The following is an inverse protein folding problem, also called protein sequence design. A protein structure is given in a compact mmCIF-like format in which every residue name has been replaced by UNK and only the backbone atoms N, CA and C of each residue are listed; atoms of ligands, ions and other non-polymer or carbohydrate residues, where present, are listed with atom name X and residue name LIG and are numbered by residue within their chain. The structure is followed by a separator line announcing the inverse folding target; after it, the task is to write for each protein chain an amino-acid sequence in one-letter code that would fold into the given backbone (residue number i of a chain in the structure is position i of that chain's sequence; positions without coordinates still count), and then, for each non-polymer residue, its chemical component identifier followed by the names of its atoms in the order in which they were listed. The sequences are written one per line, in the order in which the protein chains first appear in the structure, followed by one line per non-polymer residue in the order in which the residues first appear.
data_IF_660765234125
#
_entry.id   IF_660765234125
#
_cell.length_a   1.000
_cell.length_b   1.000
_cell.length_c   1.000
_cell.angle_alpha   90.00
_cell.angle_beta   90.00
_cell.angle_gamma   90.00
#
_symmetry.space_group_name_H-M   'P 1'
#
loop_
_entity.id
_entity.type
_entity.pdbx_description
1 polymer ?
#
# COMPACT_ATOMS: atom_id res chain seq x y z
N UNK A 1 2.51 -12.99 -31.10
CA UNK A 1 1.06 -12.98 -31.72
C UNK A 1 0.26 -13.51 -30.06
N UNK A 2 0.36 -14.88 -29.99
CA UNK A 2 -0.40 -15.74 -29.15
C UNK A 2 -0.51 -15.05 -27.26
N UNK A 3 0.61 -14.46 -27.12
CA UNK A 3 0.47 -13.90 -25.92
C UNK A 3 -0.20 -12.45 -25.89
N UNK A 4 -0.83 -11.67 -26.53
CA UNK A 4 -1.84 -10.91 -26.38
C UNK A 4 -3.29 -10.94 -26.44
N UNK A 5 -3.54 -12.42 -26.89
CA UNK A 5 -4.58 -13.11 -27.36
C UNK A 5 -5.33 -13.57 -25.40
N UNK A 6 -4.19 -14.23 -24.84
CA UNK A 6 -4.45 -14.92 -23.87
C UNK A 6 -4.85 -13.52 -22.43
N UNK A 7 -3.76 -12.64 -23.03
CA UNK A 7 -3.93 -11.46 -21.62
C UNK A 7 -5.80 -10.94 -22.02
N UNK A 8 -6.26 -10.81 -23.06
CA UNK A 8 -7.33 -10.28 -23.76
C UNK A 8 -8.62 -10.68 -23.23
N UNK A 9 -8.23 -11.87 -23.30
CA UNK A 9 -9.37 -12.51 -23.12
C UNK A 9 -9.60 -12.96 -21.17
N UNK A 10 -8.89 -13.00 -20.65
CA UNK A 10 -8.62 -12.54 -18.98
C UNK A 10 -9.57 -11.79 -18.54
N UNK A 11 -8.60 -10.54 -18.78
CA UNK A 11 -9.06 -9.24 -19.08
C UNK A 11 -10.88 -9.01 -18.86
N UNK A 12 -11.37 -9.50 -20.01
CA UNK A 12 -12.42 -9.31 -21.00
C UNK A 12 -14.02 -10.24 -19.53
N UNK A 13 -13.34 -11.30 -18.78
CA UNK A 13 -13.74 -11.85 -17.86
C UNK A 13 -13.88 -11.74 -16.75
N UNK A 14 -12.70 -10.84 -16.55
CA UNK A 14 -12.95 -9.93 -15.48
C UNK A 14 -13.76 -8.57 -15.25
N UNK A 15 -13.48 -8.12 -16.17
CA UNK A 15 -14.73 -6.76 -16.44
C UNK A 15 -16.18 -7.54 -16.46
N UNK A 16 -16.21 -8.81 -17.43
CA UNK A 16 -17.44 -9.65 -17.48
C UNK A 16 -18.21 -9.64 -16.04
N UNK A 17 -17.31 -10.30 -15.38
CA UNK A 17 -17.64 -10.40 -13.86
C UNK A 17 -17.76 -8.95 -12.85
N UNK A 18 -17.06 -8.17 -13.02
CA UNK A 18 -17.38 -6.89 -12.19
C UNK A 18 -18.81 -6.38 -13.37
N UNK A 19 -18.78 -6.17 -14.31
CA UNK A 19 -19.97 -5.53 -14.81
C UNK A 19 -21.56 -6.69 -14.64
N UNK A 20 -21.21 -7.42 -13.86
CA UNK A 20 -22.65 -8.35 -13.30
C UNK A 20 -23.34 -7.91 -12.06
N UNK A 21 -21.88 -6.75 -11.29
CA UNK A 21 -22.22 -6.12 -9.38
C UNK A 21 -23.22 -5.23 -10.41
N UNK A 22 -24.36 -4.99 -9.77
CA UNK A 22 -25.28 -3.80 -10.22
C UNK A 22 -24.70 -2.82 -10.09
N UNK A 23 -24.40 -1.88 -9.27
CA UNK A 23 -23.83 -1.24 -8.51
C UNK A 23 -22.63 -0.33 -9.87
N UNK A 24 -21.84 -1.44 -9.88
CA UNK A 24 -20.74 -1.71 -10.62
C UNK A 24 -20.76 -0.95 -11.77
N UNK A 25 -21.78 -2.20 -12.32
CA UNK A 25 -22.10 -1.73 -13.74
C UNK A 25 -23.37 -0.46 -13.93
N UNK A 26 -23.77 -0.28 -13.20
CA UNK A 26 -24.70 1.32 -13.58
C UNK A 26 -23.49 2.36 -13.15
N UNK A 27 -22.14 2.78 -11.87
CA UNK A 27 -21.44 3.47 -11.85
C UNK A 27 -20.58 3.49 -13.28
N UNK A 28 -20.34 2.78 -13.89
CA UNK A 28 -19.37 2.11 -15.04
C UNK A 28 -20.02 2.55 -16.22
N UNK A 29 -21.02 2.56 -16.32
CA UNK A 29 -22.21 2.58 -17.53
C UNK A 29 -22.22 4.17 -17.63
N UNK A 30 -22.69 4.62 -15.93
CA UNK A 30 -23.08 6.59 -16.28
C UNK A 30 -21.62 7.19 -15.95
N UNK A 31 -20.86 6.80 -15.78
CA UNK A 31 -19.93 7.82 -14.95
C UNK A 31 -18.44 7.66 -15.33
N UNK A 32 -18.20 6.15 -16.04
CA UNK A 32 -16.83 5.56 -16.76
C UNK A 32 -16.28 4.99 -15.52
N UNK A 33 -15.39 4.25 -15.88
CA UNK A 33 -14.41 3.28 -15.26
C UNK A 33 -13.40 4.26 -14.46
N UNK A 34 -12.85 5.65 -14.85
CA UNK A 34 -11.87 6.70 -14.57
C UNK A 34 -12.73 6.90 -12.90
N UNK A 35 -13.88 7.30 -13.18
CA UNK A 35 -14.75 7.62 -12.29
C UNK A 35 -15.02 6.82 -11.02
N UNK A 36 -15.06 5.53 -11.15
CA UNK A 36 -15.05 3.99 -10.60
C UNK A 36 -13.57 4.24 -9.75
N UNK A 37 -12.62 4.41 -10.41
CA UNK A 37 -11.34 3.69 -10.09
C UNK A 37 -10.92 4.78 -8.85
N UNK A 38 -10.95 6.51 -9.09
CA UNK A 38 -10.91 7.81 -8.41
C UNK A 38 -11.62 7.36 -7.14
N UNK A 39 -12.63 6.79 -7.25
CA UNK A 39 -13.26 6.68 -5.58
C UNK A 39 -13.02 5.39 -5.10
N UNK A 40 -12.78 4.36 -5.75
CA UNK A 40 -11.99 3.03 -5.06
C UNK A 40 -10.78 3.75 -4.60
N UNK A 41 -9.99 4.53 -5.37
CA UNK A 41 -8.61 4.79 -4.70
C UNK A 41 -8.63 5.75 -3.34
N UNK A 42 -9.90 6.58 -3.17
CA UNK A 42 -10.03 7.07 -1.98
C UNK A 42 -10.32 6.34 -1.44
N UNK A 43 -11.31 5.06 -1.83
CA UNK A 43 -12.13 4.45 -0.15
C UNK A 43 -10.79 3.73 0.04
N UNK A 44 -9.82 2.81 -0.76
CA UNK A 44 -8.79 1.95 -0.05
C UNK A 44 -8.04 2.83 0.64
N UNK A 45 -7.71 3.71 0.39
CA UNK A 45 -6.60 4.93 0.84
C UNK A 45 -7.22 4.97 2.04
N UNK A 46 -8.58 5.30 2.48
CA UNK A 46 -9.26 5.66 4.08
C UNK A 46 -9.18 4.89 4.40
N UNK A 47 -9.14 2.93 3.90
CA UNK A 47 -9.52 1.94 4.81
C UNK A 47 -7.87 1.95 5.08
N UNK A 48 -7.23 1.77 4.60
CA UNK A 48 -5.09 1.59 4.50
C UNK A 48 -4.90 2.54 5.59
N UNK A 49 -5.17 3.77 5.80
CA UNK A 49 -5.09 4.66 6.80
C UNK A 49 -5.79 3.92 8.11
N UNK A 50 -6.61 3.61 8.32
CA UNK A 50 -7.62 2.95 9.51
C UNK A 50 -6.46 1.77 9.56
N UNK A 51 -5.76 1.23 8.75
CA UNK A 51 -5.23 -0.33 9.16
C UNK A 51 -3.85 0.01 9.58
N UNK A 52 -3.26 1.07 9.03
CA UNK A 52 -2.25 1.75 9.63
C UNK A 52 -1.83 1.44 10.88
N UNK A 53 -3.50 2.61 11.79
CA UNK A 53 -3.65 3.06 12.97
C UNK A 53 -3.33 1.53 13.84
N UNK A 54 -4.72 0.98 13.54
CA UNK A 54 -4.48 -0.72 13.63
C UNK A 54 -2.93 -1.15 14.22
N UNK A 55 -2.44 -1.39 13.18
CA UNK A 55 -1.29 -1.99 12.68
C UNK A 55 -0.09 -1.12 13.93
N UNK A 56 0.10 0.08 13.54
CA UNK A 56 1.07 0.65 14.60
C UNK A 56 0.55 0.70 15.94
N UNK A 57 -0.52 0.20 16.87
CA UNK A 57 -1.03 0.42 17.61
C UNK A 57 -0.32 -1.19 18.06
N UNK A 58 -1.02 -2.50 17.60
CA UNK A 58 -0.62 -3.75 17.39
C UNK A 58 1.37 -3.81 17.79
N UNK A 59 1.87 -3.31 16.94
CA UNK A 59 3.48 -3.39 16.37
C UNK A 59 3.92 -2.57 17.95
N UNK A 60 3.12 -1.86 18.88
CA UNK A 60 3.55 -1.15 19.97
C UNK A 60 3.97 -1.80 20.95
N UNK A 61 2.74 -2.75 20.70
CA UNK A 61 3.08 -3.98 22.06
C UNK A 61 4.85 -5.27 21.85
N UNK A 62 5.31 -5.09 20.60
CA UNK A 62 6.70 -5.79 20.93
C UNK A 62 7.81 -5.29 22.00
N UNK A 63 7.25 -3.83 22.14
CA UNK A 63 8.04 -3.25 23.46
C UNK A 63 7.83 -4.44 25.01
N UNK A 64 6.93 -5.33 25.10
CA UNK A 64 6.33 -6.48 25.68
C UNK A 64 6.12 -7.69 24.87
N UNK A 65 7.32 -8.63 24.40
CA UNK A 65 7.22 -8.95 23.55
C UNK A 65 6.28 -10.73 24.12
N UNK A 66 5.96 -10.72 25.67
CA UNK A 66 4.82 -11.72 25.79
C UNK A 66 3.36 -11.15 25.48
N UNK A 67 2.89 -9.91 25.59
CA UNK A 67 1.42 -9.33 25.12
C UNK A 67 1.51 -9.08 24.06
N UNK A 68 2.58 -9.13 23.00
CA UNK A 68 2.89 -9.38 21.37
C UNK A 68 2.20 -10.56 20.98
N UNK A 69 2.90 -11.49 21.69
CA UNK A 69 2.66 -12.88 21.41
C UNK A 69 1.58 -13.51 21.44
N UNK A 70 0.96 -13.08 23.16
CA UNK A 70 -0.61 -13.28 23.08
C UNK A 70 -1.46 -12.58 22.03
N UNK A 71 -1.35 -11.88 21.58
CA UNK A 71 -2.48 -10.56 20.63
C UNK A 71 -1.87 -11.41 19.25
N UNK A 72 -1.14 -11.40 18.72
CA UNK A 72 -0.48 -12.48 17.53
C UNK A 72 -1.04 -13.87 17.71
N UNK A 73 -1.16 -14.43 19.13
CA UNK A 73 -2.21 -16.16 19.16
C UNK A 73 -3.62 -15.78 18.84
N UNK A 74 -4.53 -14.58 19.25
CA UNK A 74 -5.45 -14.65 18.51
C UNK A 74 -5.64 -14.39 17.25
N UNK A 75 -4.50 -13.48 16.72
CA UNK A 75 -4.77 -12.88 15.52
C UNK A 75 -4.11 -14.10 14.19
N UNK A 76 -4.08 -15.65 14.97
CA UNK A 76 -3.81 -16.99 14.12
C UNK A 76 -4.89 -17.50 13.80
N UNK A 77 -6.12 -16.79 14.32
CA UNK A 77 -7.06 -17.96 14.02
C UNK A 77 -7.88 -17.79 12.41
N UNK A 78 -8.35 -19.36 11.93
CA UNK A 78 -8.78 -19.00 10.54
C UNK A 78 -9.18 -17.94 9.41
N UNK A 79 -10.46 -17.42 10.78
CA UNK A 79 -11.38 -16.37 10.11
C UNK A 79 -9.90 -14.83 9.98
N UNK A 80 -9.51 -14.57 10.98
CA UNK A 80 -8.38 -13.74 11.03
C UNK A 80 -7.31 -13.46 9.73
N UNK A 81 -7.20 -14.89 9.26
CA UNK A 81 -6.11 -15.07 8.53
C UNK A 81 -6.51 -14.88 6.92
N UNK A 82 -8.00 -15.26 7.09
CA UNK A 82 -8.33 -14.88 5.86
C UNK A 82 -8.85 -13.63 5.44
N UNK A 83 -9.24 -12.89 6.18
CA UNK A 83 -9.07 -11.27 6.39
C UNK A 83 -7.85 -10.25 6.19
N UNK A 84 -6.94 -11.02 6.80
CA UNK A 84 -5.70 -10.12 6.53
C UNK A 84 -5.54 -10.63 5.00
N UNK A 85 -5.49 -11.61 4.40
CA UNK A 85 -5.25 -11.84 2.58
C UNK A 85 -6.46 -11.21 1.98
N UNK A 86 -7.85 -10.87 2.55
CA UNK A 86 -8.55 -10.32 2.27
C UNK A 86 -8.05 -8.55 2.36
N UNK A 87 -7.33 -8.54 2.88
CA UNK A 87 -6.66 -6.73 2.80
C UNK A 87 -5.55 -6.80 1.88
N UNK A 88 -5.32 -7.83 1.15
CA UNK A 88 -4.33 -7.63 -0.03
C UNK A 88 -5.27 -6.77 -1.03
N UNK A 89 -6.84 -6.94 -1.57
CA UNK A 89 -7.64 -6.34 -2.69
C UNK A 89 -7.17 -4.57 -2.48
N UNK A 90 -7.81 -4.40 -1.27
CA UNK A 90 -7.67 -2.82 -1.59
C UNK A 90 -6.27 -1.88 -1.06
N UNK A 91 -4.87 -2.97 -0.96
CA UNK A 91 -3.65 -2.68 -0.51
C UNK A 91 -3.14 -2.95 -2.27
N UNK A 92 -3.64 -3.82 -2.76
CA UNK A 92 -2.70 -3.71 -4.14
C UNK A 92 -3.74 -3.18 -5.13
N UNK A 93 -4.74 -2.66 -4.83
CA UNK A 93 -5.76 -2.04 -5.79
C UNK A 93 -5.25 -0.43 -5.84
N UNK A 94 -4.89 -0.08 -4.47
CA UNK A 94 -4.48 1.38 -4.10
C UNK A 94 -3.64 1.54 -4.80
N UNK A 95 -2.26 0.62 -4.53
CA UNK A 95 -0.62 0.65 -4.68
C UNK A 95 -0.86 0.56 -6.50
N UNK A 96 -1.29 -0.22 -7.13
CA UNK A 96 -1.33 -0.34 -8.82
C UNK A 96 -2.19 0.80 -9.73
N UNK A 97 -3.29 0.95 -8.93
CA UNK A 97 -3.69 2.05 -9.39
C UNK A 97 -3.29 3.36 -9.15
N UNK A 98 -2.34 3.93 -8.28
CA UNK A 98 -1.78 5.22 -7.88
C UNK A 98 -0.69 5.07 -9.17
N UNK A 99 0.25 3.92 -9.18
CA UNK A 99 0.81 3.80 -10.31
C UNK A 99 0.59 4.06 -11.91
N UNK A 100 -0.79 3.44 -11.91
CA UNK A 100 -1.19 3.85 -13.16
C UNK A 100 -1.53 5.11 -13.64
N UNK A 101 -2.14 5.95 -12.10
CA UNK A 101 -2.26 7.63 -12.10
C UNK A 101 -1.07 8.34 -12.38
N UNK A 102 0.32 7.92 -11.86
CA UNK A 102 1.30 8.62 -12.36
C UNK A 102 2.09 8.13 -13.28
N UNK A 103 1.59 7.01 -14.02
CA UNK A 103 2.00 6.31 -15.77
C UNK A 103 1.44 7.69 -16.62
N UNK A 104 0.13 8.16 -16.01
CA UNK A 104 -0.95 8.63 -16.69
C UNK A 104 -0.23 10.16 -16.97
N UNK A 105 -0.24 10.94 -15.44
CA UNK A 105 0.15 12.07 -15.49
C UNK A 105 1.42 12.59 -15.93
N UNK A 106 2.38 11.61 -15.63
CA UNK A 106 3.85 11.43 -15.99
C UNK A 106 4.39 11.48 -17.49
N UNK A 107 3.93 10.46 -18.08
CA UNK A 107 4.70 9.78 -18.87
C UNK A 107 3.96 10.32 -20.30
N UNK A 108 2.78 10.61 -20.54
CA UNK A 108 1.78 11.06 -21.27
C UNK A 108 0.85 9.68 -21.81
N UNK A 109 0.94 8.76 -21.13
CA UNK A 109 0.44 7.33 -21.87
C UNK A 109 -1.19 7.28 -21.29
N UNK A 110 -1.75 7.40 -22.74
CA UNK A 110 -3.21 7.98 -22.77
C UNK A 110 -4.28 6.67 -23.05
N UNK A 111 -3.51 5.35 -23.14
CA UNK A 111 -4.44 4.25 -23.61
C UNK A 111 -4.59 3.80 -21.94
N UNK A 112 -5.79 4.62 -21.79
CA UNK A 112 -6.31 4.21 -20.25
C UNK A 112 -7.31 2.79 -20.11
N UNK A 113 -7.80 2.30 -21.39
CA UNK A 113 -8.78 1.53 -21.09
C UNK A 113 -7.52 -0.13 -20.82
N UNK A 114 -5.99 -0.28 -21.93
CA UNK A 114 -4.98 -0.79 -21.42
C UNK A 114 -4.78 -1.22 -19.92
N UNK A 115 -4.52 0.45 -19.42
CA UNK A 115 -3.87 0.62 -17.95
C UNK A 115 -4.89 -0.14 -17.04
N UNK A 116 -6.36 0.18 -17.70
CA UNK A 116 -7.53 -0.19 -16.02
C UNK A 116 -7.90 -1.62 -15.94
N UNK A 117 -7.01 -2.40 -17.53
CA UNK A 117 -6.86 -3.93 -17.78
C UNK A 117 -5.78 -4.35 -17.08
N UNK A 118 -4.37 -3.85 -16.86
CA UNK A 118 -3.61 -4.17 -16.29
C UNK A 118 -3.63 -4.41 -14.80
N UNK A 119 -4.33 -2.81 -14.29
CA UNK A 119 -4.41 -2.86 -12.88
C UNK A 119 -5.14 -4.25 -12.47
N UNK A 120 -6.06 -4.53 -12.93
CA UNK A 120 -6.99 -5.49 -12.78
C UNK A 120 -6.28 -6.68 -12.82
N UNK A 121 -5.86 -7.04 -13.69
CA UNK A 121 -4.62 -8.08 -14.39
C UNK A 121 -3.70 -8.08 -13.04
N UNK A 122 -2.92 -7.23 -12.84
CA UNK A 122 -1.89 -7.59 -11.60
C UNK A 122 -2.45 -7.40 -10.57
N UNK A 123 -3.19 -6.74 -10.22
CA UNK A 123 -3.97 -7.03 -8.82
C UNK A 123 -4.40 -8.28 -8.41
N UNK A 124 -4.90 -8.68 -9.45
CA UNK A 124 -5.94 -10.37 -9.52
C UNK A 124 -4.55 -11.59 -9.01
N UNK A 125 -3.55 -11.49 -10.01
CA UNK A 125 -2.15 -12.11 -10.27
C UNK A 125 -2.06 -12.09 -8.63
N UNK A 126 -1.62 -10.90 -8.21
CA UNK A 126 -0.55 -10.50 -7.07
C UNK A 126 -1.72 -10.99 -5.59
N UNK A 127 -2.59 -11.04 -5.50
CA UNK A 127 -3.94 -11.70 -4.57
C UNK A 127 -3.50 -12.73 -4.58
N UNK A 128 -3.42 -13.54 -5.71
CA UNK A 128 -3.78 -15.28 -6.01
C UNK A 128 -2.08 -15.97 -6.00
N UNK A 129 -1.20 -15.11 -6.17
CA UNK A 129 -0.22 -15.07 -5.68
C UNK A 129 0.37 -15.65 -4.07
N UNK A 130 -0.21 -14.32 -3.35
CA UNK A 130 0.23 -14.08 -1.84
C UNK A 130 -1.20 -15.57 -1.38
N UNK A 131 -2.11 -15.56 -1.73
CA UNK A 131 -2.53 -16.74 -1.35
C UNK A 131 -1.93 -18.39 -1.34
N UNK A 132 -1.60 -18.46 -2.65
CA UNK A 132 -0.48 -19.67 -2.92
C UNK A 132 0.39 -19.67 -1.83
N UNK A 133 1.59 -18.75 -1.79
CA UNK A 133 2.37 -18.48 -0.90
C UNK A 133 1.87 -18.81 0.82
N UNK A 134 0.52 -18.02 1.15
CA UNK A 134 0.02 -18.11 2.65
C UNK A 134 -0.45 -19.24 3.01
N UNK A 135 -1.00 -20.31 1.61
CA UNK A 135 -0.93 -21.64 1.94
C UNK A 135 0.34 -22.76 2.21
N UNK A 136 1.01 -22.52 1.09
CA UNK A 136 2.13 -23.19 1.29
C UNK A 136 3.27 -22.64 2.64
N UNK A 137 3.31 -21.94 3.21
CA UNK A 137 3.70 -21.51 4.48
C UNK A 137 5.01 -21.93 4.52
N UNK A 138 6.27 -22.08 5.56
CA UNK A 138 7.51 -21.94 5.67
C UNK A 138 8.52 -21.96 4.32
N UNK A 139 8.09 -20.73 3.68
CA UNK A 139 9.13 -20.09 2.96
C UNK A 139 9.98 -19.48 3.35
N UNK A 140 11.69 -20.08 3.15
CA UNK A 140 12.76 -19.51 3.82
C UNK A 140 13.04 -18.27 2.43
N UNK A 141 13.31 -17.19 3.01
CA UNK A 141 14.08 -16.00 2.55
C UNK A 141 15.31 -15.31 3.10
N UNK A 142 16.36 -15.02 2.39
CA UNK A 142 17.42 -14.23 3.39
C UNK A 142 16.43 -12.45 3.35
N UNK A 143 16.28 -12.12 4.59
CA UNK A 143 15.89 -10.97 4.77
C UNK A 143 16.57 -9.79 4.18
N UNK A 144 18.06 -9.98 4.78
CA UNK A 144 18.93 -9.12 4.15
C UNK A 144 18.91 -8.80 2.28
N UNK A 145 19.08 -9.63 2.01
CA UNK A 145 19.36 -9.99 0.56
C UNK A 145 17.65 -9.12 0.19
N UNK A 146 16.60 -10.11 0.33
CA UNK A 146 15.25 -9.66 0.22
C UNK A 146 15.21 -7.90 0.01
N UNK A 147 15.10 -7.48 1.46
CA UNK A 147 15.08 -5.84 1.14
C UNK A 147 15.71 -5.15 0.52
N UNK A 148 17.70 -5.67 0.63
CA UNK A 148 18.44 -4.95 -0.16
C UNK A 148 17.70 -4.90 -1.84
N UNK A 149 17.18 -5.61 -2.48
CA UNK A 149 17.04 -5.64 -3.39
C UNK A 149 16.01 -5.16 -3.90
N UNK A 150 14.57 -4.97 -2.71
CA UNK A 150 13.63 -4.63 -2.55
C UNK A 150 13.55 -3.07 -2.67
N UNK A 151 14.47 -2.29 -1.50
CA UNK A 151 14.90 -0.81 -1.62
C UNK A 151 15.59 -0.58 -2.72
N UNK A 152 16.33 -1.14 -3.70
CA UNK A 152 17.42 -0.72 -4.34
C UNK A 152 16.27 -0.23 -5.56
N UNK A 153 15.51 -1.20 -5.60
CA UNK A 153 14.75 -0.71 -6.98
C UNK A 153 13.53 0.02 -6.83
N UNK A 154 13.21 0.28 -5.24
CA UNK A 154 12.30 0.90 -4.79
C UNK A 154 12.69 2.59 -4.97
N UNK A 155 14.23 2.87 -4.54
CA UNK A 155 14.81 3.89 -4.47
C UNK A 155 15.15 4.49 -6.29
N UNK A 156 15.12 3.53 -6.86
CA UNK A 156 15.68 3.83 -8.68
C UNK A 156 14.28 3.86 -8.90
N UNK A 157 13.29 3.68 -8.83
CA UNK A 157 12.04 4.01 -9.31
C UNK A 157 11.80 5.50 -8.51
N UNK A 158 12.04 5.21 -7.32
CA UNK A 158 11.94 7.18 -6.51
C UNK A 158 12.80 7.78 -7.43
N UNK A 159 13.91 7.53 -7.38
CA UNK A 159 14.90 8.79 -8.42
C UNK A 159 14.36 8.80 -9.56
N UNK A 160 14.28 8.04 -10.69
CA UNK A 160 13.94 7.90 -12.09
C UNK A 160 12.54 9.08 -12.15
N UNK A 161 11.69 8.76 -11.15
CA UNK A 161 10.37 9.49 -10.60
C UNK A 161 10.87 11.27 -10.74
N UNK A 162 11.36 10.98 -9.35
CA UNK A 162 11.97 12.76 -9.02
C UNK A 162 12.87 13.22 -10.11
N UNK A 163 13.43 13.18 -10.93
CA UNK A 163 14.03 13.61 -11.97
C UNK A 163 13.35 13.90 -12.66
N UNK A 164 12.17 13.48 -13.54
CA UNK A 164 11.63 13.56 -14.28
C UNK A 164 9.95 14.97 -13.87
N UNK A 165 10.00 14.53 -12.07
CA UNK A 165 9.09 15.85 -11.63
C UNK A 165 9.25 17.12 -10.86
N UNK A 166 10.65 16.73 -10.79
CA UNK A 166 11.30 18.07 -9.88
C UNK A 166 10.89 19.41 -10.50
N UNK A 167 11.31 19.23 -12.06
CA UNK A 167 11.04 20.44 -13.22
C UNK A 167 9.60 21.49 -13.41
N UNK A 168 8.79 20.36 -12.60
CA UNK A 168 7.34 20.80 -12.79
C UNK A 168 7.04 22.00 -11.76
N UNK A 169 5.80 22.84 -12.16
CA UNK A 169 5.53 23.56 -11.80
C UNK A 169 4.47 23.77 -10.68
N UNK A 170 4.61 22.26 -9.54
CA UNK A 170 4.38 21.79 -8.20
C UNK A 170 4.62 22.35 -7.49
N UNK A 171 3.80 22.39 -6.43
CA UNK A 171 4.48 22.72 -4.81
C UNK A 171 5.56 21.14 -4.57
N UNK A 172 6.05 22.04 -3.11
CA UNK A 172 7.27 20.89 -3.07
C UNK A 172 6.33 19.76 -2.18
N UNK A 173 5.40 19.60 -1.42
CA UNK A 173 4.19 18.65 -0.58
C UNK A 173 3.66 18.04 -1.74
N UNK A 174 3.10 18.08 -3.03
CA UNK A 174 2.72 17.45 -4.22
C UNK A 174 3.76 16.33 -4.73
N UNK A 175 5.26 16.88 -4.76
CA UNK A 175 6.25 16.34 -5.19
C UNK A 175 6.44 15.00 -4.42
N UNK A 176 6.80 15.48 -3.26
CA UNK A 176 7.08 14.48 -1.58
C UNK A 176 5.54 13.42 -1.71
N UNK A 177 4.30 14.11 -2.29
CA UNK A 177 3.42 12.75 -2.63
C UNK A 177 3.58 12.07 -3.17
N UNK A 178 3.64 12.31 -4.46
CA UNK A 178 4.10 11.16 -5.65
C UNK A 178 5.01 10.47 -5.30
N UNK A 179 6.66 11.34 -5.22
CA UNK A 179 7.83 10.45 -4.90
C UNK A 179 7.83 9.28 -3.60
N UNK A 180 7.22 9.34 -2.32
CA UNK A 180 6.56 7.93 -1.62
C UNK A 180 5.72 7.84 -2.09
N UNK A 181 4.69 7.67 -2.86
CA UNK A 181 3.67 7.29 -3.38
C UNK A 181 4.29 6.03 -4.45
N UNK A 182 5.48 6.13 -5.13
CA UNK A 182 6.62 5.69 -6.16
C UNK A 182 7.22 4.98 -5.33
N UNK A 183 8.05 5.14 -4.24
CA UNK A 183 8.62 4.15 -3.19
C UNK A 183 7.79 3.02 -2.90
N UNK A 184 6.07 3.52 -1.47
CA UNK A 184 5.46 2.50 -1.24
C UNK A 184 4.91 1.88 -2.31
N UNK A 185 4.93 1.69 -3.78
CA UNK A 185 4.51 1.40 -4.60
C UNK A 185 5.06 -0.03 -4.76
N UNK A 186 6.90 0.06 -4.31
CA UNK A 186 7.33 -1.17 -4.81
C UNK A 186 7.40 -1.64 -2.99
N UNK A 187 7.73 -0.78 -2.17
CA UNK A 187 7.98 -1.19 -0.42
C UNK A 187 6.72 -1.99 0.07
N UNK A 188 5.28 -1.34 -0.34
CA UNK A 188 3.96 -2.20 0.50
C UNK A 188 3.70 -3.55 0.21
N UNK A 189 3.37 -3.89 -1.85
CA UNK A 189 3.41 -5.07 -1.83
C UNK A 189 4.30 -5.92 -1.65
N UNK A 190 5.68 -5.72 -1.30
CA UNK A 190 6.81 -6.45 -1.14
C UNK A 190 6.96 -6.68 0.26
N UNK A 191 6.31 -5.66 0.83
CA UNK A 191 6.34 -5.94 2.64
C UNK A 191 4.64 -7.07 2.69
N UNK A 192 3.92 -6.54 2.68
CA UNK A 192 2.89 -7.40 2.59
C UNK A 192 3.45 -9.07 2.08
N UNK A 193 4.42 -9.15 0.87
CA UNK A 193 5.02 -10.56 0.77
C UNK A 193 5.26 -11.47 1.58
N UNK A 194 6.40 -10.66 1.90
CA UNK A 194 7.76 -10.85 3.06
C UNK A 194 6.77 -11.56 4.30
N UNK A 195 6.41 -10.52 4.62
CA UNK A 195 5.26 -11.03 5.74
C UNK A 195 4.61 -12.15 5.74
N UNK A 196 4.50 -12.98 4.73
CA UNK A 196 2.94 -13.98 4.49
C UNK A 196 3.72 -15.00 3.90
N UNK A 197 5.17 -14.77 3.64
CA UNK A 197 6.19 -16.37 3.09
C UNK A 197 5.89 -17.02 4.03
N UNK A 198 6.24 -17.00 5.62
CA UNK A 198 6.43 -17.60 7.00
C UNK A 198 5.55 -16.66 8.09
N UNK A 199 5.03 -17.56 8.39
CA UNK A 199 4.01 -16.78 9.46
C UNK A 199 4.92 -16.62 10.81
N UNK A 200 6.21 -17.00 11.20
CA UNK A 200 6.71 -16.64 12.13
C UNK A 200 7.36 -15.27 11.84
N UNK A 201 7.79 -14.78 10.94
CA UNK A 201 8.37 -13.25 10.10
C UNK A 201 7.26 -12.29 10.98
N UNK A 202 6.44 -12.78 10.87
CA UNK A 202 5.30 -11.50 11.07
C UNK A 202 4.40 -11.52 12.19
N UNK A 203 4.51 -12.93 13.16
CA UNK A 203 3.79 -13.14 14.18
C UNK A 203 4.32 -13.49 15.59
N UNK A 204 5.92 -14.25 15.29
CA UNK A 204 6.94 -14.38 16.68
C UNK A 204 7.72 -13.37 17.06
N UNK A 205 7.82 -12.63 18.12
CA UNK A 205 8.19 -11.33 18.75
C UNK A 205 9.72 -11.55 18.56
N UNK A 206 10.11 -12.92 18.64
CA UNK A 206 11.85 -13.31 19.06
C UNK A 206 12.04 -13.08 17.79
N UNK A 207 11.57 -13.19 16.58
CA UNK A 207 11.97 -13.75 15.23
C UNK A 207 12.01 -11.90 14.38
N UNK A 208 10.46 -11.01 15.09
CA UNK A 208 10.90 -9.58 14.78
C UNK A 208 12.15 -9.08 15.11
N UNK A 209 12.27 -9.34 16.48
CA UNK A 209 13.18 -8.62 17.23
C UNK A 209 14.63 -9.12 16.70
N UNK A 210 15.19 -10.15 16.28
CA UNK A 210 15.88 -10.53 16.25
C UNK A 210 16.52 -10.20 14.90
N UNK A 211 15.63 -9.51 14.06
CA UNK A 211 15.53 -9.33 12.55
C UNK A 211 15.97 -7.49 12.60
N UNK A 212 15.45 -7.04 13.59
CA UNK A 212 14.98 -5.43 13.78
C UNK A 212 16.79 -5.36 14.46
N UNK A 213 17.55 -6.28 14.73
CA UNK A 213 18.85 -6.14 15.39
C UNK A 213 19.92 -5.45 14.04
N UNK A 214 19.45 -5.89 12.95
CA UNK A 214 20.15 -5.44 11.38
C UNK A 214 19.87 -4.27 11.22
N UNK A 215 20.64 -3.43 11.39
CA UNK A 215 20.74 -1.59 10.37
C UNK A 215 20.28 -1.81 10.14
N UNK A 216 20.48 -2.34 8.62
CA UNK A 216 19.87 -1.97 7.60
C UNK A 216 18.56 -2.21 7.14
N UNK A 217 18.12 -3.50 8.25
CA UNK A 217 16.46 -3.67 7.76
C UNK A 217 15.80 -2.60 8.94
N UNK A 218 16.42 -2.08 9.84
CA UNK A 218 16.14 -0.87 10.70
C UNK A 218 15.47 0.06 10.02
N UNK A 219 16.72 0.78 9.14
CA UNK A 219 16.92 1.87 8.52
C UNK A 219 15.52 1.97 6.93
N UNK A 220 15.54 0.37 6.27
CA UNK A 220 15.04 0.16 5.22
C UNK A 220 12.93 0.22 6.21
N UNK A 221 12.63 -0.69 7.52
CA UNK A 221 11.53 -0.02 8.41
C UNK A 221 11.16 1.41 8.37
N UNK A 222 12.21 2.29 9.17
CA UNK A 222 12.19 4.02 9.02
C UNK A 222 11.94 4.68 7.93
N UNK A 223 12.52 4.30 6.71
CA UNK A 223 12.18 4.42 5.17
C UNK A 223 10.58 4.69 5.26
N UNK A 224 10.42 3.60 5.18
CA UNK A 224 8.85 3.06 5.08
C UNK A 224 7.95 3.65 5.84
N UNK A 225 7.83 3.74 7.31
CA UNK A 225 7.41 4.67 8.18
C UNK A 225 7.62 6.00 7.86
N UNK A 226 8.71 6.81 7.55
CA UNK A 226 8.26 8.33 7.05
C UNK A 226 7.61 7.89 6.26
N UNK A 227 8.01 7.40 4.54
CA UNK A 227 7.57 7.63 3.44
C UNK A 227 5.67 6.81 3.69
N UNK A 228 5.17 6.32 4.62
CA UNK A 228 3.74 6.12 5.09
C UNK A 228 3.10 6.53 5.42
N UNK A 229 3.62 7.43 6.52
CA UNK A 229 2.95 8.65 7.55
C UNK A 229 2.67 9.96 6.52
N UNK A 230 3.96 10.25 5.72
CA UNK A 230 3.63 10.97 5.07
C UNK A 230 2.64 11.26 4.20
N UNK A 231 2.85 9.96 3.20
CA UNK A 231 1.89 9.80 1.83
C UNK A 231 0.61 9.76 2.60
N UNK A 232 0.05 9.15 3.75
CA UNK A 232 -0.90 9.26 3.94
C UNK A 232 -1.78 10.25 4.45
N UNK A 233 -0.72 11.26 5.27
CA UNK A 233 -1.26 12.28 5.77
C UNK A 233 -1.69 13.37 4.65
N UNK A 234 -0.91 13.57 3.82
CA UNK A 234 -1.03 14.14 2.55
C UNK A 234 -2.22 13.92 1.33
N UNK A 235 -2.43 12.38 1.72
CA UNK A 235 -3.40 11.62 0.73
C UNK A 235 -4.71 12.59 1.43
N UNK A 236 -5.01 11.81 2.92
CA UNK A 236 -5.88 12.58 3.44
C UNK A 236 -6.24 14.00 3.75
N UNK A 237 -5.45 14.89 3.79
CA UNK A 237 -5.42 15.90 3.39
C UNK A 237 -5.95 16.61 1.74
N UNK A 238 -5.35 15.96 1.16
CA UNK A 238 -5.83 16.18 0.00
C UNK A 238 -6.99 15.78 -0.34
N UNK A 239 -7.70 14.50 0.11
CA UNK A 239 -9.42 14.32 -0.36
C UNK A 239 -10.18 14.80 0.41
N UNK A 240 -9.49 15.27 2.02
CA UNK A 240 -10.60 16.27 2.79
C UNK A 240 -11.10 17.71 2.21
N UNK A 241 -9.65 18.01 1.46
CA UNK A 241 -9.73 19.29 0.99
C UNK A 241 -10.39 19.76 -0.10
N UNK A 242 -11.00 18.35 -1.18
CA UNK A 242 -11.85 18.10 -2.28
C UNK A 242 -13.33 18.16 -1.59
N UNK A 243 -13.72 18.17 -0.83
CA UNK A 243 -14.95 17.94 -0.02
C UNK A 243 -15.35 19.12 1.39
N UNK A 244 -13.99 19.62 1.71
CA UNK A 244 -14.75 20.61 3.06
C UNK A 244 -14.82 21.71 2.17
N UNK A 245 -15.49 22.48 1.87
CA UNK A 245 -15.33 23.93 1.31
C UNK A 245 -15.38 24.85 2.86
N UNK A 246 -16.38 25.27 3.75
CA UNK A 246 -15.54 25.91 5.10
C UNK A 246 -14.06 26.18 4.94
N UNK A 247 -13.42 27.23 5.14
CA UNK A 247 -12.40 27.98 5.38
C UNK A 247 -11.96 26.88 6.84
N UNK A 248 -12.92 27.26 8.18
CA UNK A 248 -12.62 26.75 9.32
C UNK A 248 -12.52 25.49 9.46
N UNK A 249 -13.17 24.71 9.08
CA UNK A 249 -13.42 23.45 9.26
C UNK A 249 -11.80 22.77 7.90
N UNK A 250 -11.45 23.51 7.00
CA UNK A 250 -10.32 22.85 6.42
C UNK A 250 -8.88 23.68 7.69
N UNK A 251 -8.96 24.63 8.12
CA UNK A 251 -7.57 24.42 9.25
C UNK A 251 -8.24 23.06 9.78
N UNK A 252 -9.39 23.45 10.55
CA UNK A 252 -9.37 22.35 11.37
C UNK A 252 -8.71 21.06 11.15
N UNK A 253 -9.31 20.27 9.84
CA UNK A 253 -9.14 19.01 9.29
C UNK A 253 -7.28 19.32 9.81
N UNK A 254 -6.97 20.19 8.72
CA UNK A 254 -5.23 20.26 8.86
C UNK A 254 -5.04 20.37 9.79
N UNK A 255 -5.13 20.36 10.81
CA UNK A 255 -4.66 20.45 12.13
C UNK A 255 -4.57 19.14 12.81
N UNK A 256 -5.82 18.58 12.79
CA UNK A 256 -5.81 17.13 12.98
C UNK A 256 -5.12 16.57 12.04
N UNK A 257 -5.38 16.67 11.22
CA UNK A 257 -4.28 15.74 10.35
C UNK A 257 -2.92 15.53 10.27
N UNK A 258 -2.17 16.83 10.61
CA UNK A 258 -0.98 17.53 11.12
C UNK A 258 -0.33 16.09 12.27
N UNK A 259 -1.54 16.35 13.19
CA UNK A 259 -1.14 15.78 14.95
C UNK A 259 -0.99 14.44 14.41
N UNK A 260 -2.22 13.78 14.36
CA UNK A 260 -2.36 12.25 13.51
C UNK A 260 -0.97 11.79 12.65
N UNK A 261 -0.78 12.69 12.02
CA UNK A 261 0.69 12.40 11.13
C UNK A 261 2.30 12.23 12.22
N UNK A 262 1.66 13.34 13.07
CA UNK A 262 3.34 13.73 13.82
C UNK A 262 3.19 12.00 14.73
N UNK A 263 1.49 11.89 15.53
CA UNK A 263 1.62 10.65 16.69
C UNK A 263 1.66 9.37 15.64
N UNK A 264 1.83 9.16 14.66
CA UNK A 264 1.82 7.77 13.84
C UNK A 264 3.14 7.49 13.46
N UNK A 265 4.48 9.03 13.06
CA UNK A 265 5.80 9.27 13.33
C UNK A 265 5.99 8.93 14.38
N UNK A 266 5.83 9.38 15.46
CA UNK A 266 6.24 9.00 16.94
C UNK A 266 6.21 7.59 17.20
N UNK A 267 5.37 7.14 17.21
CA UNK A 267 4.56 5.54 17.25
C UNK A 267 5.48 4.50 16.23
N UNK A 268 5.49 5.24 15.43
CA UNK A 268 6.34 4.24 14.26
C UNK A 268 7.95 4.57 14.50
N UNK A 269 8.18 5.69 14.95
CA UNK A 269 10.04 5.97 15.33
C UNK A 269 10.27 4.74 16.50
N UNK A 270 9.34 5.42 17.26
CA UNK A 270 9.47 4.44 18.65
C UNK A 270 9.55 2.86 18.70
N UNK A 271 9.04 2.86 17.87
CA UNK A 271 8.55 1.00 17.66
C UNK A 271 9.84 1.05 17.07
N UNK A 272 10.66 1.40 16.04
CA UNK A 272 12.01 1.25 14.88
C UNK A 272 13.36 1.26 15.90
N UNK A 273 13.18 2.31 17.02
CA UNK A 273 14.31 2.62 17.48
C UNK A 273 14.46 1.84 18.74
N UNK A 274 13.55 1.71 19.53
CA UNK A 274 13.63 0.33 20.95
C UNK A 274 13.22 -0.62 20.76
N UNK A 275 13.02 -1.67 19.21
CA UNK A 275 13.06 -2.37 19.11
C UNK A 275 14.10 -3.10 18.32
#
# INVERSE_FOLDING_TARGET
MQASSISVKITDRIFGILNRIPYVAFYARTRGWEFMLSWGHRITGLLLILYLWFHLITLSALSIPGEYDAKMALFSSPLIVFLEWLLAIPVIFHAVNGGRLMLFEFFGYRDDTAMIRWLFAVSAAYVCLLAVFMFLGNQSVSPIFFWLTVFLIAVICGYAFLARIWRLGHSPFWKFQRISGVFLLVMIPAHFLFMHLNPAVGKESAVIIARMQNFFVKMVDLAMVLAVVYHSGYGLFSVGKDYIVSRRLQILMTVLVAAVMVLSAWIGLKIVIRV
#
